data_IF_461320543395
#
_entry.id   IF_461320543395
#
_cell.length_a   1.000
_cell.length_b   1.000
_cell.length_c   1.000
_cell.angle_alpha   90.00
_cell.angle_beta   90.00
_cell.angle_gamma   90.00
#
_symmetry.space_group_name_H-M   'P 1'
#
loop_
_entity.id
_entity.type
_entity.pdbx_description
1 polymer ?
#
# COMPACT_ATOMS: atom_id res chain seq x y z
N UNK A 1 -46.47 -42.98 13.15
CA UNK A 1 -46.17 -41.90 11.74
C UNK A 1 -45.91 -40.68 12.54
N UNK A 2 -44.73 -40.34 12.90
CA UNK A 2 -43.56 -40.13 12.48
C UNK A 2 -42.67 -39.95 14.03
N UNK A 3 -41.37 -40.44 13.66
CA UNK A 3 -40.25 -40.80 15.10
C UNK A 3 -39.41 -39.66 15.24
N UNK A 4 -39.49 -39.57 16.66
CA UNK A 4 -38.13 -38.98 17.30
C UNK A 4 -37.02 -38.45 16.61
N UNK A 5 -36.03 -37.53 16.48
CA UNK A 5 -34.90 -37.79 16.81
C UNK A 5 -33.64 -36.49 16.71
N UNK A 6 -33.31 -35.75 17.52
CA UNK A 6 -31.85 -35.25 17.91
C UNK A 6 -31.79 -33.48 17.37
N UNK A 7 -31.18 -32.99 18.51
CA UNK A 7 -30.48 -31.79 17.86
C UNK A 7 -28.89 -32.31 17.66
N UNK A 8 -28.38 -31.16 17.17
CA UNK A 8 -26.94 -31.33 17.46
C UNK A 8 -26.48 -29.79 16.64
N UNK A 9 -25.42 -28.92 17.52
CA UNK A 9 -25.16 -27.89 17.27
C UNK A 9 -24.47 -28.08 16.32
N UNK A 10 -23.98 -26.75 15.44
CA UNK A 10 -23.35 -26.12 15.08
C UNK A 10 -23.39 -24.64 13.96
N UNK A 11 -22.87 -23.89 14.43
CA UNK A 11 -21.64 -23.07 15.34
C UNK A 11 -21.17 -22.78 14.12
N UNK A 12 -21.35 -22.05 13.03
CA UNK A 12 -20.52 -21.10 12.50
C UNK A 12 -20.43 -19.48 12.63
N UNK A 13 -19.38 -19.50 13.69
CA UNK A 13 -18.83 -18.15 14.29
C UNK A 13 -17.44 -18.47 13.39
N UNK A 14 -17.26 -17.62 12.38
CA UNK A 14 -15.68 -17.24 11.74
C UNK A 14 -16.39 -16.58 10.55
N UNK A 15 -16.06 -15.12 10.11
CA UNK A 15 -14.90 -14.31 10.41
C UNK A 15 -15.23 -13.02 11.21
N UNK A 16 -14.70 -12.19 12.21
CA UNK A 16 -13.34 -12.30 12.52
C UNK A 16 -12.64 -11.11 11.01
N UNK A 17 -13.09 -10.17 11.40
CA UNK A 17 -11.78 -8.89 11.49
C UNK A 17 -10.95 -9.14 9.86
N UNK A 18 -11.71 -8.10 9.48
CA UNK A 18 -10.71 -7.73 8.06
C UNK A 18 -10.93 -5.56 8.17
N UNK A 19 -10.58 -5.23 9.04
CA UNK A 19 -10.92 -3.70 9.12
C UNK A 19 -10.59 -2.75 7.67
N UNK A 20 -11.01 -2.22 6.80
CA UNK A 20 -10.79 -1.48 5.89
C UNK A 20 -9.24 -1.08 6.48
N UNK A 21 -8.03 -1.62 6.01
CA UNK A 21 -7.05 -0.46 5.89
C UNK A 21 -7.06 0.41 5.18
N UNK A 22 -6.71 1.81 6.16
CA UNK A 22 -7.70 2.86 4.66
C UNK A 22 -6.40 3.00 4.13
N UNK A 23 -6.56 3.32 2.67
CA UNK A 23 -5.56 3.90 1.64
C UNK A 23 -5.13 5.30 2.00
N UNK A 24 -3.94 5.68 2.24
CA UNK A 24 -3.50 7.16 3.01
C UNK A 24 -2.64 7.66 1.63
N UNK A 25 -3.53 9.50 1.27
CA UNK A 25 -3.35 10.03 0.34
C UNK A 25 -2.40 11.28 0.60
N UNK A 26 -1.76 11.91 0.17
CA UNK A 26 -1.33 13.10 -0.13
C UNK A 26 -0.59 13.95 -1.36
N UNK A 27 -1.41 14.81 -1.23
CA UNK A 27 -1.78 15.85 -2.51
C UNK A 27 -0.77 16.88 -2.43
N UNK A 28 -0.18 16.75 -3.17
CA UNK A 28 1.14 18.05 -3.35
C UNK A 28 0.80 18.65 -4.75
N UNK A 29 1.62 20.33 -4.37
CA UNK A 29 1.77 20.71 -6.08
C UNK A 29 1.90 20.45 -7.53
N UNK A 30 2.72 19.09 -6.80
CA UNK A 30 3.37 18.20 -8.12
C UNK A 30 2.70 16.81 -8.65
N UNK A 31 1.89 16.78 -7.75
CA UNK A 31 0.80 15.46 -8.03
C UNK A 31 0.72 15.15 -6.63
N UNK A 32 -0.33 13.64 -6.65
CA UNK A 32 -0.53 12.82 -5.28
C UNK A 32 0.15 11.14 -5.41
N UNK A 33 -0.18 11.12 -3.88
CA UNK A 33 0.95 9.51 -3.55
C UNK A 33 -0.11 9.11 -2.61
N UNK A 34 -0.59 7.62 -3.25
CA UNK A 34 -1.40 6.53 -3.18
C UNK A 34 -0.30 5.54 -2.48
N UNK A 35 -1.23 4.79 -1.12
CA UNK A 35 -0.36 3.74 -0.67
C UNK A 35 -1.60 2.70 0.02
N UNK A 36 -2.08 1.41 -0.72
CA UNK A 36 -2.57 0.63 -0.53
C UNK A 36 -2.17 -0.39 -0.25
N UNK A 37 -2.82 -1.75 0.88
CA UNK A 37 -2.69 -3.43 1.32
C UNK A 37 -1.98 -3.49 0.07
N UNK A 38 -0.86 -4.29 -0.90
CA UNK A 38 -1.32 -5.55 -1.81
C UNK A 38 -1.91 -6.07 -1.63
N UNK A 39 -2.27 -6.70 -2.97
CA UNK A 39 -3.76 -7.83 -3.30
C UNK A 39 -2.97 -8.86 -2.86
N UNK A 40 -1.54 -9.13 -2.98
CA UNK A 40 -0.90 -10.28 -2.34
C UNK A 40 -0.98 -10.47 -1.06
N UNK A 41 -1.42 -9.48 -0.14
CA UNK A 41 -1.22 -9.41 1.41
C UNK A 41 0.19 -9.22 1.90
N UNK A 42 1.07 -8.64 0.77
CA UNK A 42 2.43 -8.65 1.04
C UNK A 42 2.98 -7.58 0.72
N UNK A 43 3.23 -6.30 1.82
CA UNK A 43 3.51 -5.03 1.67
C UNK A 43 2.30 -3.55 1.24
N UNK A 44 2.68 -3.25 0.35
CA UNK A 44 1.82 -1.98 -0.10
C UNK A 44 2.18 -1.56 -1.42
N UNK A 45 1.17 -1.66 -2.29
CA UNK A 45 1.03 -0.78 -3.25
C UNK A 45 1.14 0.43 -3.19
N UNK A 46 1.79 0.79 -4.41
CA UNK A 46 2.62 2.62 -4.09
C UNK A 46 2.28 3.26 -5.39
N UNK A 47 1.00 3.95 -5.63
CA UNK A 47 0.65 4.77 -7.41
C UNK A 47 1.33 6.36 -6.42
N UNK A 48 2.11 7.12 -7.48
CA UNK A 48 1.90 8.16 -7.63
C UNK A 48 1.74 9.06 -8.98
N UNK A 49 1.22 10.05 -8.74
CA UNK A 49 0.76 10.44 -9.75
C UNK A 49 1.00 11.83 -10.03
N UNK A 50 1.43 12.54 -10.78
CA UNK A 50 1.52 13.68 -11.73
C UNK A 50 0.30 14.93 -11.84
N UNK A 51 0.37 15.88 -11.96
CA UNK A 51 0.13 17.03 -11.88
C UNK A 51 0.29 16.73 -13.85
N UNK A 52 1.69 16.34 -14.45
CA UNK A 52 1.74 16.63 -15.68
C UNK A 52 1.03 15.31 -16.19
N UNK A 53 0.19 14.29 -15.51
CA UNK A 53 -0.46 13.74 -16.50
C UNK A 53 0.61 11.89 -16.59
N UNK A 54 1.17 11.74 -16.14
CA UNK A 54 1.81 10.61 -15.95
C UNK A 54 1.58 9.79 -14.10
N UNK A 55 1.53 8.54 -14.33
CA UNK A 55 1.62 7.71 -12.77
C UNK A 55 2.83 6.88 -13.34
N UNK A 56 3.35 6.39 -12.01
CA UNK A 56 4.31 5.60 -11.35
C UNK A 56 3.34 4.99 -10.56
N UNK A 57 4.11 3.10 -10.70
CA UNK A 57 3.74 2.35 -9.82
C UNK A 57 4.62 1.55 -8.91
N UNK A 58 4.58 0.97 -7.74
CA UNK A 58 5.18 0.51 -7.21
C UNK A 58 5.49 -0.46 -5.83
N UNK A 59 5.55 -1.99 -6.09
CA UNK A 59 5.50 -2.81 -4.92
C UNK A 59 6.89 -2.64 -3.68
N UNK A 60 5.71 -2.08 -2.65
CA UNK A 60 7.08 -1.94 -1.31
C UNK A 60 6.86 -3.42 -0.26
N UNK A 61 7.58 -3.88 -0.48
CA UNK A 61 7.89 -4.91 0.58
C UNK A 61 8.33 -4.53 2.06
N UNK A 62 7.65 -4.54 2.68
CA UNK A 62 7.85 -4.63 4.32
C UNK A 62 9.37 -5.37 4.84
N UNK A 63 10.44 -3.78 5.08
CA UNK A 63 11.52 -4.59 5.81
C UNK A 63 11.26 -5.61 6.84
N UNK A 64 12.34 -6.60 7.03
CA UNK A 64 12.49 -7.34 8.27
C UNK A 64 12.63 -6.64 9.56
N UNK A 65 12.72 -5.34 9.31
CA UNK A 65 13.21 -4.47 10.90
C UNK A 65 12.39 -2.99 10.52
N UNK A 66 11.22 -2.92 11.84
CA UNK A 66 10.54 -1.45 11.26
C UNK A 66 11.79 -0.35 11.31
N UNK A 67 11.34 0.76 10.59
CA UNK A 67 11.84 1.90 10.65
C UNK A 67 13.04 1.90 9.31
N UNK A 68 13.85 0.49 9.20
CA UNK A 68 14.18 0.37 7.87
C UNK A 68 14.22 1.26 6.30
N UNK A 69 14.67 1.62 6.22
CA UNK A 69 14.46 2.28 4.66
C UNK A 69 14.60 1.19 3.71
N UNK A 70 13.92 0.85 2.76
CA UNK A 70 13.96 -0.36 1.60
C UNK A 70 13.76 0.55 0.10
N UNK A 71 14.56 0.65 -0.94
CA UNK A 71 14.42 1.42 -2.26
C UNK A 71 13.55 -0.14 -3.16
N UNK A 72 12.62 0.12 -4.41
CA UNK A 72 12.03 -0.59 -4.90
C UNK A 72 11.41 0.33 -6.08
N UNK A 73 11.57 -0.56 -7.33
CA UNK A 73 11.52 0.07 -8.81
C UNK A 73 10.20 0.67 -8.57
N UNK A 74 9.95 1.70 -9.61
CA UNK A 74 8.96 2.30 -10.08
C UNK A 74 8.85 2.29 -11.83
N UNK A 75 7.16 1.49 -12.03
CA UNK A 75 7.10 1.47 -13.32
C UNK A 75 6.25 2.65 -13.74
N UNK A 76 6.20 3.50 -14.65
CA UNK A 76 5.63 4.56 -15.08
C UNK A 76 4.89 4.44 -16.43
N UNK A 77 3.55 5.23 -16.77
CA UNK A 77 2.89 5.36 -17.82
C UNK A 77 3.53 5.67 -18.71
N UNK A 78 4.63 6.54 -18.84
CA UNK A 78 5.30 7.09 -19.77
C UNK A 78 6.53 6.51 -20.27
N UNK A 79 6.67 5.69 -19.76
CA UNK A 79 8.07 4.30 -19.80
C UNK A 79 9.66 5.15 -19.52
N UNK A 80 9.24 6.23 -18.59
CA UNK A 80 10.68 6.61 -17.71
C UNK A 80 10.03 5.99 -16.33
N UNK A 81 11.85 5.34 -16.74
CA UNK A 81 12.05 4.35 -15.29
C UNK A 81 12.26 5.71 -14.01
N UNK A 82 11.69 5.12 -12.63
CA UNK A 82 11.80 5.27 -11.83
C UNK A 82 12.22 4.66 -10.04
N UNK A 83 12.60 5.18 -9.22
CA UNK A 83 13.19 4.35 -8.41
C UNK A 83 12.19 4.86 -7.06
N UNK A 84 11.59 4.41 -5.56
CA UNK A 84 11.48 5.32 -4.33
C UNK A 84 12.18 4.42 -3.52
N UNK A 85 12.60 4.99 -2.58
CA UNK A 85 13.21 4.86 -1.28
C UNK A 85 12.20 5.05 -0.22
N UNK A 86 11.44 3.77 0.65
CA UNK A 86 10.21 4.46 1.67
C UNK A 86 10.78 3.28 2.70
N UNK A 87 10.13 4.36 4.07
CA UNK A 87 10.36 3.57 5.64
C UNK A 87 8.92 3.76 6.47
N UNK A 88 8.99 2.63 6.82
CA UNK A 88 7.37 2.87 7.64
C UNK A 88 8.23 2.01 9.38
N UNK A 89 7.61 2.76 9.82
CA UNK A 89 7.36 3.24 11.52
C UNK A 89 6.67 3.40 12.52
N UNK A 90 5.78 2.49 12.95
CA UNK A 90 4.41 3.18 13.80
C UNK A 90 3.64 3.53 13.40
N UNK A 91 3.47 3.53 11.86
CA UNK A 91 2.40 3.75 11.34
C UNK A 91 2.29 4.96 10.37
N UNK A 92 3.51 5.60 10.31
CA UNK A 92 4.17 6.59 10.12
C UNK A 92 5.01 5.81 8.68
N UNK A 93 4.64 6.39 7.06
CA UNK A 93 5.58 6.17 6.22
C UNK A 93 5.53 7.33 5.70
N UNK A 94 7.32 7.16 5.34
CA UNK A 94 7.99 8.31 4.75
C UNK A 94 8.80 8.23 3.15
N UNK A 95 8.53 8.78 2.71
CA UNK A 95 9.09 8.25 1.15
C UNK A 95 9.76 9.38 0.24
N UNK A 96 10.68 8.68 -0.30
CA UNK A 96 10.62 9.40 -1.77
C UNK A 96 11.25 8.81 -3.08
N UNK A 97 11.06 9.57 -3.83
CA UNK A 97 11.05 9.02 -5.46
C UNK A 97 12.22 10.02 -6.45
N UNK A 98 12.72 8.95 -7.55
CA UNK A 98 13.38 9.69 -8.57
C UNK A 98 13.07 9.27 -9.41
N UNK A 99 12.90 9.92 -10.54
CA UNK A 99 12.66 9.48 -12.37
C UNK A 99 14.32 9.88 -13.04
N UNK A 100 14.31 9.15 -13.86
CA UNK A 100 15.58 8.90 -14.95
C UNK A 100 15.52 10.29 -15.23
N UNK A 101 14.33 11.34 -15.79
CA UNK A 101 14.06 12.14 -16.27
C UNK A 101 14.25 13.50 -15.27
N UNK A 102 15.19 13.33 -13.88
CA UNK A 102 15.54 14.36 -12.85
C UNK A 102 14.32 14.68 -12.16
N UNK A 103 13.12 14.25 -12.31
CA UNK A 103 12.14 14.64 -11.41
C UNK A 103 11.89 13.77 -10.15
N UNK A 104 11.51 14.24 -9.34
CA UNK A 104 12.18 13.83 -7.75
C UNK A 104 10.78 14.78 -6.92
N UNK A 105 10.43 13.80 -6.04
CA UNK A 105 9.59 13.82 -4.63
C UNK A 105 9.68 12.97 -3.45
N UNK A 106 8.94 13.66 -2.73
CA UNK A 106 8.31 13.08 -1.49
C UNK A 106 7.41 13.37 -0.79
N UNK A 107 6.71 12.63 0.50
CA UNK A 107 5.56 11.98 1.03
C UNK A 107 6.23 11.92 2.23
N UNK A 108 4.81 12.31 3.38
CA UNK A 108 5.30 11.89 4.69
C UNK A 108 4.01 11.40 4.92
N UNK A 109 3.18 10.41 5.27
CA UNK A 109 1.57 10.20 5.48
C UNK A 109 1.79 9.03 6.67
N UNK A 110 0.45 9.46 7.15
CA UNK A 110 0.06 8.13 8.77
C UNK A 110 -0.75 6.83 7.74
N UNK A 111 -0.05 5.77 7.53
CA UNK A 111 -1.21 4.49 7.19
C UNK A 111 -1.95 4.35 8.65
N UNK A 112 -3.37 4.64 8.08
CA UNK A 112 -4.70 4.30 8.95
C UNK A 112 -5.12 3.09 9.06
#
# INVERSE_FOLDING_TARGET
MKHFMKLLCAGAAFAAGVGPVAAGEVMSRWGAIAMVPAASGEGLEVRVESVHGWVCEGLYAHPSKAGAAVGFPLTCSDRVEGEALMSVEDGLAVMAFNRDDGTHGSAKLRLE
#
